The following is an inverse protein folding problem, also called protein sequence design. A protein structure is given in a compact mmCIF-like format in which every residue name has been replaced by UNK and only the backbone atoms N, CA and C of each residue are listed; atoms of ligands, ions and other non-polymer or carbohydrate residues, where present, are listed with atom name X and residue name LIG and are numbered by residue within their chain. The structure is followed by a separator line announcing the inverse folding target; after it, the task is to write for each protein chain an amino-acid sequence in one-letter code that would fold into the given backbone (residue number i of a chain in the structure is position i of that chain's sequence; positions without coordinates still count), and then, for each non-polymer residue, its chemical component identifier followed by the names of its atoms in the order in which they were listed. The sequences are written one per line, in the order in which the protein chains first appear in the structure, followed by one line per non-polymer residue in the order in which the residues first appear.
data_IF_363699949240
#
_entry.id   IF_363699949240
#
_cell.length_a   1.000
_cell.length_b   1.000
_cell.length_c   1.000
_cell.angle_alpha   90.00
_cell.angle_beta   90.00
_cell.angle_gamma   90.00
#
_symmetry.space_group_name_H-M   'P 1'
#
loop_
_entity.id
_entity.type
_entity.pdbx_description
1 polymer ?
#
# COMPACT_ATOMS: atom_id res chain seq x y z
N UNK A 1 6.99 -33.10 -19.03
CA UNK A 1 6.15 -32.28 -18.75
C UNK A 1 6.79 -31.37 -18.85
N UNK A 2 6.33 -29.68 -19.61
CA UNK A 2 7.47 -28.62 -19.51
C UNK A 2 6.91 -27.92 -18.10
N UNK A 3 7.77 -26.97 -18.25
CA UNK A 3 7.06 -26.13 -16.93
C UNK A 3 6.09 -25.49 -17.42
N UNK A 4 6.04 -24.99 -18.55
CA UNK A 4 4.49 -24.01 -18.34
C UNK A 4 3.38 -25.05 -18.23
N UNK A 5 2.74 -26.82 -18.64
CA UNK A 5 1.68 -27.16 -18.04
C UNK A 5 1.87 -27.50 -16.42
N UNK A 6 3.16 -27.56 -15.86
CA UNK A 6 3.38 -28.05 -14.93
C UNK A 6 3.00 -26.95 -13.78
N UNK A 7 3.29 -25.29 -14.26
CA UNK A 7 2.78 -24.61 -13.22
C UNK A 7 1.65 -23.52 -14.30
N UNK A 8 1.19 -23.78 -15.05
CA UNK A 8 -0.35 -22.88 -15.52
C UNK A 8 -1.27 -23.27 -14.04
N UNK A 9 -1.45 -24.80 -13.48
CA UNK A 9 -2.42 -24.43 -12.46
C UNK A 9 -2.45 -23.75 -11.08
N UNK A 10 -1.15 -23.73 -10.94
CA UNK A 10 -0.57 -22.85 -9.64
C UNK A 10 -1.30 -21.38 -10.13
N UNK A 11 -0.79 -20.70 -11.02
CA UNK A 11 -1.02 -19.23 -11.68
C UNK A 11 -2.33 -19.02 -12.04
N UNK A 12 -3.22 -20.26 -12.13
CA UNK A 12 -4.55 -20.26 -12.57
C UNK A 12 -5.32 -20.20 -11.23
N UNK A 13 -4.96 -20.92 -9.74
CA UNK A 13 -5.69 -21.10 -8.69
C UNK A 13 -5.84 -19.64 -8.07
N UNK A 14 -4.37 -18.83 -8.68
CA UNK A 14 -4.11 -17.50 -7.83
C UNK A 14 -4.87 -16.28 -8.98
N UNK A 15 -5.66 -17.00 -9.76
CA UNK A 15 -6.62 -15.74 -10.65
C UNK A 15 -5.37 -15.06 -11.54
N UNK A 16 -4.35 -15.54 -12.02
CA UNK A 16 -3.24 -14.91 -12.90
C UNK A 16 -3.36 -16.06 -14.06
N UNK A 17 -3.70 -14.98 -15.24
CA UNK A 17 -3.86 -15.78 -16.55
C UNK A 17 -2.66 -16.11 -17.29
N UNK A 18 -2.10 -17.61 -17.38
CA UNK A 18 -0.75 -17.72 -18.15
C UNK A 18 -0.63 -18.12 -19.61
N UNK A 19 0.44 -17.91 -20.31
CA UNK A 19 0.63 -18.59 -22.05
C UNK A 19 1.47 -18.99 -21.97
N UNK A 20 1.52 -20.08 -22.80
CA UNK A 20 2.83 -20.35 -22.99
C UNK A 20 3.83 -19.50 -24.33
N UNK A 21 4.79 -19.63 -24.38
CA UNK A 21 5.98 -18.36 -25.22
C UNK A 21 7.18 -19.40 -26.21
N UNK A 22 7.06 -18.68 -27.70
CA UNK A 22 8.10 -19.47 -28.57
C UNK A 22 9.33 -19.05 -28.10
N UNK A 23 10.85 -19.42 -28.43
CA UNK A 23 11.67 -19.40 -28.15
C UNK A 23 12.35 -17.72 -28.52
N UNK A 24 11.31 -16.93 -29.16
CA UNK A 24 11.57 -15.65 -28.81
C UNK A 24 10.48 -14.67 -27.97
N UNK A 25 10.17 -15.33 -26.98
CA UNK A 25 9.39 -14.97 -26.19
C UNK A 25 7.91 -14.43 -26.68
N UNK A 26 7.77 -14.87 -27.93
CA UNK A 26 6.42 -14.28 -28.38
C UNK A 26 5.24 -15.08 -27.95
N UNK A 27 4.26 -14.59 -27.14
CA UNK A 27 2.88 -15.32 -26.94
C UNK A 27 1.92 -15.88 -28.44
N UNK A 28 1.00 -16.72 -28.12
CA UNK A 28 0.20 -17.42 -29.42
C UNK A 28 -0.70 -15.94 -29.73
N UNK A 29 -1.51 -16.54 -31.08
CA UNK A 29 -2.35 -15.39 -31.44
C UNK A 29 -3.63 -14.93 -30.52
N UNK A 30 -3.89 -14.06 -30.25
CA UNK A 30 -5.34 -13.57 -29.51
C UNK A 30 -4.63 -14.39 -28.25
N UNK A 31 -3.42 -13.39 -27.53
CA UNK A 31 -3.42 -13.73 -26.24
C UNK A 31 -4.19 -12.54 -25.40
N UNK A 32 -3.84 -11.85 -25.95
CA UNK A 32 -4.91 -10.26 -24.94
C UNK A 32 -6.10 -10.34 -25.15
N UNK A 33 -6.89 -11.24 -25.39
CA UNK A 33 -8.48 -11.63 -25.10
C UNK A 33 -8.46 -12.77 -24.77
N UNK A 34 -7.50 -13.67 -24.11
CA UNK A 34 -7.41 -14.71 -23.74
C UNK A 34 -7.78 -14.95 -22.45
N UNK A 35 -8.29 -15.59 -21.63
CA UNK A 35 -9.05 -15.92 -19.58
C UNK A 35 -8.67 -17.25 -19.61
N UNK A 36 -8.87 -17.50 -17.99
CA UNK A 36 -8.47 -18.81 -17.34
C UNK A 36 -8.72 -20.04 -18.32
N UNK A 37 -10.01 -20.07 -18.61
CA UNK A 37 -10.12 -21.41 -19.36
C UNK A 37 -9.32 -21.41 -20.60
N UNK A 38 -8.81 -20.61 -21.38
CA UNK A 38 -8.27 -21.03 -22.33
C UNK A 38 -6.70 -21.15 -22.34
N UNK A 39 -6.08 -20.33 -20.98
CA UNK A 39 -4.62 -20.51 -20.48
C UNK A 39 -4.72 -21.90 -20.27
N UNK A 40 -5.57 -22.48 -19.51
CA UNK A 40 -5.66 -24.24 -18.99
C UNK A 40 -6.08 -24.79 -20.31
N UNK A 41 -6.29 -24.46 -21.37
CA UNK A 41 -6.64 -25.59 -22.50
C UNK A 41 -4.77 -25.35 -23.06
N UNK A 42 -4.14 -24.53 -23.54
CA UNK A 42 -2.98 -23.86 -23.89
C UNK A 42 -1.88 -24.96 -23.05
N UNK A 43 -1.86 -25.22 -21.86
CA UNK A 43 -1.29 -25.89 -20.87
C UNK A 43 -1.67 -27.25 -21.54
N UNK A 44 -2.40 -27.91 -21.69
CA UNK A 44 -2.24 -29.24 -22.18
C UNK A 44 -2.08 -29.29 -23.59
N UNK A 45 -2.18 -28.74 -24.67
CA UNK A 45 -1.90 -28.22 -26.41
C UNK A 45 -0.15 -28.26 -26.17
N UNK A 46 0.22 -27.65 -25.13
CA UNK A 46 1.97 -27.44 -24.85
C UNK A 46 2.72 -27.74 -23.69
N UNK A 47 2.45 -29.31 -23.79
CA UNK A 47 2.89 -30.24 -22.73
C UNK A 47 4.50 -30.46 -22.47
N UNK A 48 5.07 -30.00 -23.66
CA UNK A 48 7.01 -29.54 -23.63
C UNK A 48 7.31 -28.08 -23.24
N UNK A 49 6.48 -27.35 -23.34
CA UNK A 49 6.71 -25.75 -23.13
C UNK A 49 7.34 -25.48 -21.90
N UNK A 50 8.80 -24.86 -22.18
CA UNK A 50 9.59 -24.23 -20.75
C UNK A 50 9.64 -23.28 -20.30
N UNK A 51 9.07 -22.08 -20.86
CA UNK A 51 8.74 -20.77 -21.11
C UNK A 51 7.14 -20.43 -21.20
N UNK A 52 6.93 -19.59 -19.87
CA UNK A 52 5.45 -19.22 -20.10
C UNK A 52 4.96 -17.23 -19.71
N UNK A 53 4.35 -16.61 -20.23
CA UNK A 53 4.00 -15.59 -19.71
C UNK A 53 2.98 -15.49 -18.90
N UNK A 54 2.86 -14.16 -18.11
CA UNK A 54 1.67 -14.03 -17.30
C UNK A 54 1.06 -12.29 -17.63
N UNK A 55 0.08 -12.81 -17.82
CA UNK A 55 -0.65 -11.60 -18.52
C UNK A 55 -0.80 -10.44 -17.51
N UNK A 56 -0.25 -9.12 -17.93
CA UNK A 56 -0.07 -8.02 -16.45
C UNK A 56 -1.50 -7.40 -16.58
N UNK A 57 -2.02 -6.92 -15.07
CA UNK A 57 -2.89 -6.28 -15.07
C UNK A 57 -4.26 -6.59 -15.41
N UNK A 58 -4.14 -7.48 -15.23
CA UNK A 58 -5.93 -8.82 -15.01
C UNK A 58 -5.40 -9.79 -14.19
N UNK A 59 -6.33 -9.61 -12.86
CA UNK A 59 -6.98 -10.79 -12.14
C UNK A 59 -8.16 -10.71 -12.48
N UNK A 60 -8.70 -11.97 -12.99
CA UNK A 60 -10.29 -11.76 -13.10
C UNK A 60 -10.47 -13.82 -13.04
N UNK A 61 -10.75 -14.40 -12.49
CA UNK A 61 -11.98 -15.32 -11.81
C UNK A 61 -13.29 -14.81 -10.81
N UNK A 62 -14.41 -15.03 -11.27
CA UNK A 62 -15.63 -14.70 -11.10
C UNK A 62 -15.41 -15.13 -9.39
N UNK A 63 -15.24 -14.29 -8.36
CA UNK A 63 -15.07 -14.66 -7.27
C UNK A 63 -14.18 -14.82 -6.51
N UNK A 64 -12.63 -14.45 -7.28
CA UNK A 64 -11.57 -14.25 -6.65
C UNK A 64 -11.05 -13.01 -6.85
N UNK A 65 -10.67 -11.95 -6.15
CA UNK A 65 -10.15 -10.48 -6.23
C UNK A 65 -8.90 -10.84 -6.45
N UNK A 66 -8.09 -11.28 -7.37
CA UNK A 66 -7.13 -10.95 -7.56
C UNK A 66 -6.92 -9.86 -8.24
N UNK A 67 -5.72 -8.66 -7.67
CA UNK A 67 -5.53 -7.31 -8.47
C UNK A 67 -4.95 -7.66 -9.91
N UNK A 68 -4.33 -8.45 -9.94
CA UNK A 68 -3.15 -8.69 -10.70
C UNK A 68 -2.20 -8.23 -10.63
N UNK A 69 -1.00 -8.16 -11.53
CA UNK A 69 0.07 -7.79 -11.35
C UNK A 69 0.09 -6.82 -12.21
N UNK A 70 1.71 -5.88 -11.67
CA UNK A 70 1.96 -4.52 -12.73
C UNK A 70 3.80 -5.09 -12.51
N UNK A 71 4.71 -5.38 -14.01
CA UNK A 71 5.87 -5.41 -13.51
C UNK A 71 6.74 -4.23 -14.09
N UNK A 72 7.63 -3.87 -13.33
CA UNK A 72 8.64 -3.01 -13.84
C UNK A 72 9.98 -4.05 -14.40
N UNK A 73 9.93 -4.06 -15.68
CA UNK A 73 10.99 -4.28 -16.51
C UNK A 73 12.24 -3.72 -16.39
N UNK A 74 13.47 -3.91 -15.74
CA UNK A 74 14.43 -2.99 -15.80
C UNK A 74 15.51 -4.12 -16.94
N UNK A 75 16.12 -3.48 -18.32
CA UNK A 75 16.62 -3.77 -19.16
C UNK A 75 18.26 -4.39 -18.75
N UNK A 76 18.37 -3.42 -17.75
CA UNK A 76 19.70 -3.49 -17.08
C UNK A 76 20.54 -4.29 -16.06
N UNK A 77 21.84 -4.57 -15.91
CA UNK A 77 22.34 -5.32 -14.71
C UNK A 77 22.85 -4.81 -13.61
N UNK A 78 23.29 -3.13 -13.87
CA UNK A 78 23.62 -2.78 -13.13
C UNK A 78 22.97 -2.55 -11.22
N UNK A 79 23.17 -3.28 -10.33
CA UNK A 79 22.67 -3.46 -9.17
C UNK A 79 22.21 -2.17 -8.81
N UNK A 80 23.16 -1.11 -8.79
CA UNK A 80 23.01 0.44 -7.84
C UNK A 80 22.18 0.81 -8.67
N UNK A 81 21.60 1.03 -10.04
CA UNK A 81 20.73 1.73 -11.27
C UNK A 81 19.12 0.63 -10.07
N UNK A 82 19.18 -0.62 -10.44
CA UNK A 82 17.90 -1.42 -9.76
C UNK A 82 17.57 -0.81 -7.94
N UNK A 83 18.92 -0.38 -7.57
CA UNK A 83 18.32 0.12 -6.02
C UNK A 83 18.19 1.45 -6.11
N UNK A 84 18.38 2.30 -6.89
CA UNK A 84 17.70 3.60 -7.29
C UNK A 84 16.00 3.63 -7.93
N UNK A 85 15.98 2.22 -8.59
CA UNK A 85 14.89 2.51 -9.03
C UNK A 85 13.62 1.66 -8.08
N UNK A 86 14.08 0.48 -7.11
CA UNK A 86 13.26 0.37 -5.85
C UNK A 86 13.27 1.66 -5.13
N UNK A 87 14.23 2.75 -4.64
CA UNK A 87 13.73 3.68 -4.13
C UNK A 87 12.99 4.22 -4.82
N UNK A 88 12.80 4.62 -6.15
CA UNK A 88 11.62 5.49 -6.74
C UNK A 88 10.27 5.13 -6.80
N UNK A 89 10.20 3.91 -6.55
CA UNK A 89 8.82 3.21 -6.95
C UNK A 89 8.46 2.26 -6.26
N UNK A 90 9.26 2.24 -4.66
CA UNK A 90 8.91 1.27 -3.51
C UNK A 90 9.64 0.14 -3.63
N UNK A 91 9.89 -1.11 -2.39
CA UNK A 91 10.28 -2.15 -2.65
C UNK A 91 9.49 -3.49 -3.20
N UNK A 92 9.71 -4.03 -4.28
CA UNK A 92 8.66 -5.22 -5.00
C UNK A 92 8.02 -6.04 -3.91
N UNK A 93 7.33 -6.73 -4.02
CA UNK A 93 6.63 -7.48 -3.31
C UNK A 93 7.37 -8.68 -3.81
N UNK A 94 7.63 -9.09 -4.74
CA UNK A 94 8.43 -10.07 -5.54
C UNK A 94 9.72 -9.83 -6.74
N UNK A 95 11.00 -10.21 -6.45
CA UNK A 95 12.34 -9.80 -7.10
C UNK A 95 12.89 -10.67 -7.96
N UNK A 96 12.75 -10.67 -9.33
CA UNK A 96 13.18 -11.96 -10.36
C UNK A 96 13.98 -11.22 -10.87
N UNK A 97 15.27 -12.46 -11.56
CA UNK A 97 16.05 -12.52 -12.33
C UNK A 97 15.54 -13.37 -13.41
N UNK A 98 15.88 -12.70 -14.86
CA UNK A 98 15.61 -13.08 -15.88
C UNK A 98 16.68 -14.02 -16.27
N UNK A 99 16.31 -15.04 -17.13
CA UNK A 99 16.77 -15.56 -18.06
C UNK A 99 17.99 -15.17 -18.90
N UNK A 100 18.05 -13.51 -19.19
CA UNK A 100 19.84 -12.85 -19.55
C UNK A 100 20.19 -12.14 -18.68
N UNK A 101 19.96 -12.41 -17.12
CA UNK A 101 20.51 -11.35 -15.73
C UNK A 101 20.15 -10.39 -15.67
N UNK A 102 18.81 -9.94 -16.25
CA UNK A 102 18.42 -8.33 -15.67
C UNK A 102 17.14 -8.91 -15.05
N UNK A 103 16.45 -8.06 -14.54
CA UNK A 103 15.32 -7.85 -13.17
C UNK A 103 14.33 -7.18 -13.45
N UNK A 104 13.07 -8.13 -13.18
CA UNK A 104 11.37 -7.92 -12.95
C UNK A 104 11.29 -7.59 -11.61
N UNK A 105 10.84 -6.46 -11.27
CA UNK A 105 9.63 -6.36 -10.19
C UNK A 105 8.53 -6.00 -10.05
N UNK A 106 8.39 -6.67 -9.02
CA UNK A 106 6.39 -7.32 -9.22
C UNK A 106 5.81 -6.47 -8.43
N UNK A 107 4.45 -5.78 -8.59
CA UNK A 107 4.03 -5.34 -7.84
C UNK A 107 2.34 -5.41 -7.90
N UNK A 108 1.40 -4.83 -6.91
CA UNK A 108 0.33 -5.08 -7.26
C UNK A 108 -0.17 -4.07 -8.25
N UNK A 109 -1.37 -4.60 -9.19
CA UNK A 109 -1.76 -3.54 -10.31
C UNK A 109 -2.71 -2.88 -9.33
N UNK A 110 -2.55 -1.58 -9.86
CA UNK A 110 -3.80 -0.30 -9.11
C UNK A 110 -3.99 -0.05 -10.63
N UNK A 111 -4.08 -0.68 -11.52
CA UNK A 111 -5.00 0.15 -13.26
C UNK A 111 -3.67 0.98 -14.35
N UNK A 112 -2.04 0.85 -13.69
CA UNK A 112 -1.40 0.90 -14.36
C UNK A 112 -1.28 -0.01 -16.20
N UNK A 113 -1.03 1.33 -17.11
CA UNK A 113 -1.33 0.14 -18.16
C UNK A 113 0.15 -0.17 -18.63
N UNK A 114 0.56 -1.01 -19.94
CA UNK A 114 2.03 -0.88 -20.77
C UNK A 114 2.55 0.15 -21.10
N UNK A 115 3.88 0.59 -20.51
CA UNK A 115 3.97 1.91 -21.41
C UNK A 115 6.07 1.20 -21.66
N UNK A 116 6.76 1.74 -22.32
CA UNK A 116 7.78 1.56 -22.79
C UNK A 116 8.66 3.07 -22.30
N UNK A 117 9.75 2.58 -21.81
CA UNK A 117 10.68 3.75 -21.42
C UNK A 117 9.71 4.54 -20.67
N UNK A 118 9.56 4.15 -19.30
CA UNK A 118 8.95 5.25 -18.56
C UNK A 118 10.07 6.74 -17.83
N UNK A 119 10.95 5.96 -17.81
CA UNK A 119 12.32 7.04 -17.51
C UNK A 119 13.11 8.07 -18.45
N UNK A 120 12.48 7.74 -19.67
CA UNK A 120 13.46 8.28 -20.69
C UNK A 120 13.69 7.20 -21.92
N UNK A 121 14.68 8.09 -23.02
CA UNK A 121 15.27 7.59 -24.12
C UNK A 121 16.47 8.06 -24.18
N UNK A 122 17.40 8.51 -23.55
CA UNK A 122 18.61 9.19 -23.79
C UNK A 122 19.86 8.36 -23.67
N UNK A 123 20.70 8.53 -23.76
CA UNK A 123 21.69 7.96 -23.74
C UNK A 123 22.49 8.23 -21.98
N UNK A 124 22.26 7.02 -21.06
CA UNK A 124 22.42 7.13 -20.31
C UNK A 124 20.97 6.73 -18.78
N UNK A 125 19.26 6.95 -19.60
CA UNK A 125 19.07 6.52 -18.73
C UNK A 125 18.39 4.90 -18.64
N UNK A 126 18.36 5.10 -17.48
CA UNK A 126 17.47 3.22 -16.99
C UNK A 126 16.91 2.96 -17.99
N UNK A 127 16.92 1.85 -18.65
CA UNK A 127 16.07 1.21 -19.69
C UNK A 127 15.12 0.41 -19.20
N UNK A 128 13.39 1.05 -19.30
CA UNK A 128 12.96 0.57 -17.99
C UNK A 128 11.47 0.43 -18.55
N UNK A 129 10.49 -0.76 -18.34
CA UNK A 129 9.44 -0.67 -19.25
C UNK A 129 8.34 -1.44 -18.14
N UNK A 130 7.54 -0.59 -18.12
CA UNK A 130 6.05 -0.52 -17.27
C UNK A 130 5.18 -1.48 -18.14
N UNK A 131 4.82 -2.95 -17.58
CA UNK A 131 4.40 -4.12 -18.11
C UNK A 131 3.00 -3.76 -16.88
N UNK A 132 2.46 -2.92 -17.21
CA UNK A 132 0.85 -3.02 -16.80
C UNK A 132 -0.39 -3.89 -17.62
N UNK A 133 -1.53 -3.27 -17.68
CA UNK A 133 -2.92 -3.43 -18.77
C UNK A 133 -2.32 -3.88 -20.04
N UNK A 134 -2.81 -4.84 -20.12
CA UNK A 134 -2.71 -4.94 -22.26
C UNK A 134 -1.03 -6.01 -22.48
N UNK A 135 -0.63 -6.17 -21.19
CA UNK A 135 0.96 -6.81 -21.63
C UNK A 135 0.96 -8.39 -20.91
N UNK A 136 2.18 -8.82 -21.03
CA UNK A 136 2.83 -9.71 -20.73
C UNK A 136 4.03 -9.95 -20.02
N UNK A 137 4.65 -10.62 -18.72
CA UNK A 137 6.10 -10.67 -18.63
C UNK A 137 6.30 -12.47 -18.73
N UNK A 138 7.21 -12.92 -18.93
CA UNK A 138 7.52 -14.08 -18.77
C UNK A 138 8.01 -14.26 -17.28
N UNK A 139 7.36 -15.36 -16.88
CA UNK A 139 6.94 -15.51 -15.33
C UNK A 139 8.04 -16.52 -14.65
N UNK A 140 8.19 -16.50 -13.41
CA UNK A 140 8.97 -17.58 -12.97
C UNK A 140 8.30 -19.16 -13.05
N UNK A 141 8.63 -19.99 -12.88
CA UNK A 141 10.25 -20.50 -12.93
C UNK A 141 10.60 -20.84 -14.20
N UNK A 142 10.36 -19.94 -15.79
CA UNK A 142 10.44 -20.25 -17.14
C UNK A 142 12.01 -20.33 -17.30
N UNK A 143 12.34 -21.33 -18.19
CA UNK A 143 13.50 -21.59 -18.69
C UNK A 143 13.94 -21.27 -19.99
N UNK A 144 15.35 -20.50 -20.30
CA UNK A 144 15.34 -20.42 -21.89
C UNK A 144 16.80 -21.15 -21.88
N UNK A 145 17.46 -21.17 -23.30
CA UNK A 145 18.97 -21.44 -23.07
C UNK A 145 19.66 -20.68 -22.29
N UNK A 146 19.29 -19.58 -22.37
CA UNK A 146 20.09 -18.81 -21.60
C UNK A 146 19.91 -18.45 -20.42
N UNK A 147 19.19 -19.41 -19.64
CA UNK A 147 18.97 -19.44 -18.18
C UNK A 147 17.45 -19.55 -17.85
N UNK A 148 17.38 -19.45 -16.71
CA UNK A 148 16.12 -19.21 -15.74
C UNK A 148 15.10 -17.72 -15.00
N UNK A 149 14.19 -17.98 -15.53
CA UNK A 149 13.56 -16.81 -14.30
C UNK A 149 13.36 -17.17 -12.78
N UNK A 150 14.33 -16.54 -12.38
CA UNK A 150 14.31 -16.81 -10.65
C UNK A 150 14.12 -16.27 -10.04
N UNK A 151 13.31 -16.15 -8.61
CA UNK A 151 13.19 -15.48 -7.52
C UNK A 151 14.16 -14.92 -6.89
N UNK A 152 14.81 -14.04 -6.44
CA UNK A 152 16.01 -13.10 -5.62
C UNK A 152 15.34 -12.56 -4.32
N UNK A 153 14.14 -11.99 -4.32
CA UNK A 153 13.33 -11.92 -3.18
C UNK A 153 11.81 -12.14 -3.90
N UNK A 154 11.08 -12.29 -2.11
CA UNK A 154 9.81 -12.88 -2.25
C UNK A 154 9.86 -14.44 -2.94
N UNK A 155 8.39 -14.70 -3.08
CA UNK A 155 8.23 -15.90 -3.75
C UNK A 155 6.63 -16.10 -4.59
N UNK A 156 6.63 -17.42 -4.96
CA UNK A 156 5.25 -17.72 -6.02
C UNK A 156 3.79 -17.17 -5.17
N UNK A 157 3.73 -17.61 -3.41
CA UNK A 157 2.77 -17.10 -2.82
C UNK A 157 2.89 -15.77 -2.50
N UNK A 158 3.67 -14.92 -2.65
CA UNK A 158 3.75 -13.11 -2.68
C UNK A 158 2.86 -13.12 -3.59
N UNK A 159 3.51 -13.44 -4.97
CA UNK A 159 2.33 -12.90 -6.08
C UNK A 159 0.75 -13.28 -5.83
N UNK A 160 0.82 -14.55 -5.82
CA UNK A 160 -0.28 -15.70 -5.96
C UNK A 160 -1.69 -15.23 -4.66
N UNK A 161 -0.66 -14.41 -3.39
CA UNK A 161 -1.67 -13.74 -2.39
C UNK A 161 -2.60 -12.34 -2.99
N UNK A 162 -1.80 -11.69 -4.13
CA UNK A 162 -2.36 -10.62 -4.05
C UNK A 162 -2.50 -9.64 -3.63
N UNK A 163 -1.47 -9.75 -2.12
CA UNK A 163 -1.18 -8.98 -1.38
C UNK A 163 0.44 -7.71 -1.89
N UNK A 164 0.89 -7.81 -3.13
CA UNK A 164 1.66 -7.70 -3.89
C UNK A 164 2.05 -5.87 -3.23
N UNK A 165 2.94 -4.90 -2.86
CA UNK A 165 3.18 -3.53 -2.51
C UNK A 165 2.33 -2.82 -3.61
N UNK A 166 2.33 -1.59 -3.47
CA UNK A 166 1.79 -0.62 -4.45
C UNK A 166 2.84 -0.31 -5.11
N UNK A 167 2.97 0.19 -6.90
CA UNK A 167 3.85 0.42 -7.52
C UNK A 167 3.49 2.28 -7.43
N UNK A 168 4.12 2.83 -6.59
CA UNK A 168 4.78 4.02 -6.47
C UNK A 168 5.27 5.09 -7.50
N UNK A 169 4.84 6.47 -7.48
CA UNK A 169 6.52 6.75 -8.45
C UNK A 169 5.94 6.98 -9.71
N UNK A 170 4.70 6.86 -10.24
CA UNK A 170 4.52 6.97 -11.91
C UNK A 170 3.35 7.97 -12.18
N UNK A 171 3.94 8.21 -13.07
CA UNK A 171 3.35 9.82 -13.82
C UNK A 171 1.72 8.94 -14.32
N UNK A 172 0.77 10.27 -14.01
CA UNK A 172 -0.30 9.89 -14.15
C UNK A 172 -0.90 9.32 -15.34
N UNK A 173 -0.28 9.73 -16.75
CA UNK A 173 0.11 9.14 -17.97
C UNK A 173 0.24 7.62 -17.73
N UNK A 174 0.75 6.71 -16.78
CA UNK A 174 0.91 5.71 -16.82
C UNK A 174 -0.06 4.24 -16.62
N UNK A 175 -1.42 5.12 -16.27
CA UNK A 175 -2.56 4.64 -15.86
C UNK A 175 -3.70 4.49 -16.92
N UNK A 176 -4.29 3.40 -17.28
CA UNK A 176 -5.19 2.81 -18.06
C UNK A 176 -6.50 3.76 -18.04
N UNK A 177 -7.04 4.18 -17.07
CA UNK A 177 -8.14 5.12 -16.84
C UNK A 177 -7.84 6.54 -15.82
N UNK A 178 -7.84 7.70 -16.26
CA UNK A 178 -7.74 9.05 -15.87
C UNK A 178 -8.48 9.17 -14.57
N UNK A 179 -9.58 7.94 -14.32
CA UNK A 179 -10.49 7.76 -13.02
C UNK A 179 -9.30 7.12 -12.00
N UNK A 180 -8.89 5.83 -12.68
CA UNK A 180 -7.54 4.97 -11.38
C UNK A 180 -6.32 6.22 -11.51
N UNK A 181 -6.03 7.20 -11.67
CA UNK A 181 -5.40 8.21 -11.02
C UNK A 181 -6.83 8.71 -10.05
N UNK A 182 -6.37 8.71 -8.47
CA UNK A 182 -7.36 9.36 -7.62
C UNK A 182 -7.31 11.11 -7.81
N UNK A 183 -6.71 11.26 -9.16
CA UNK A 183 -6.92 12.91 -8.86
C UNK A 183 -7.68 13.33 -9.96
N UNK A 184 -7.54 12.75 -11.07
CA UNK A 184 -8.49 13.71 -12.43
C UNK A 184 -10.03 13.70 -12.42
N UNK A 185 -10.49 13.09 -11.01
CA UNK A 185 -12.25 13.41 -11.32
C UNK A 185 -12.01 14.30 -10.48
N UNK A 186 -11.38 15.14 -9.74
CA UNK A 186 -11.07 16.80 -8.55
C UNK A 186 -10.93 17.62 -9.62
N UNK A 187 -11.38 18.25 -9.12
CA UNK A 187 -11.34 20.02 -9.31
C UNK A 187 -10.09 20.09 -8.92
N UNK A 188 -9.36 21.06 -9.99
CA UNK A 188 -8.14 21.87 -9.54
C UNK A 188 -7.71 21.86 -8.40
N UNK A 189 -6.72 21.05 -7.38
CA UNK A 189 -7.52 21.64 -6.15
C UNK A 189 -6.73 23.40 -6.12
N UNK A 190 -7.37 23.65 -4.54
CA UNK A 190 -6.39 24.84 -4.54
C UNK A 190 -4.73 24.73 -4.15
N UNK A 191 -4.33 26.11 -3.99
CA UNK A 191 -2.90 26.04 -3.80
C UNK A 191 -2.31 25.30 -2.41
N UNK A 192 -3.27 25.51 -1.31
CA UNK A 192 -3.28 24.83 -0.17
C UNK A 192 -3.10 23.14 0.02
N UNK A 193 -4.75 22.81 -0.87
CA UNK A 193 -4.57 20.90 -0.74
C UNK A 193 -3.85 20.97 -1.39
N UNK A 194 -3.14 21.58 -2.65
CA UNK A 194 -1.79 20.59 -3.75
C UNK A 194 -0.97 20.57 -2.62
N UNK A 195 -0.22 21.55 -1.78
CA UNK A 195 0.77 21.62 -0.80
C UNK A 195 0.98 20.27 0.10
N UNK A 196 -0.85 20.36 0.54
CA UNK A 196 -1.17 19.59 1.76
C UNK A 196 -0.92 17.76 1.25
N UNK A 197 -1.53 17.71 -0.20
CA UNK A 197 -1.47 16.62 -0.73
C UNK A 197 0.00 16.16 -0.94
N UNK A 198 1.01 16.77 -1.41
CA UNK A 198 2.10 16.89 -1.58
C UNK A 198 2.81 15.96 -0.70
N UNK A 199 2.66 16.86 0.38
CA UNK A 199 3.39 16.98 1.97
C UNK A 199 2.77 15.48 2.27
N UNK A 200 1.76 14.66 2.33
CA UNK A 200 0.96 14.29 2.76
C UNK A 200 2.12 12.60 1.69
N UNK A 201 1.77 12.93 0.54
CA UNK A 201 2.86 12.02 -0.67
C UNK A 201 3.86 11.42 -0.03
N UNK A 202 4.86 12.86 0.49
CA UNK A 202 6.14 12.33 1.16
C UNK A 202 6.37 11.83 2.15
N UNK A 203 5.18 12.30 3.44
CA UNK A 203 5.74 11.14 4.56
C UNK A 203 4.88 9.78 4.38
N UNK A 204 4.04 9.24 3.43
CA UNK A 204 3.59 8.19 3.12
C UNK A 204 4.79 7.78 2.42
N UNK A 205 5.48 8.11 1.62
CA UNK A 205 6.77 7.80 0.81
C UNK A 205 7.81 7.34 1.84
N UNK A 206 8.32 8.52 2.64
CA UNK A 206 8.92 8.42 3.61
C UNK A 206 8.99 7.40 4.87
N UNK A 207 7.78 6.55 4.55
CA UNK A 207 6.99 5.94 5.71
C UNK A 207 7.52 4.14 5.24
N UNK A 208 7.39 4.02 3.81
CA UNK A 208 7.82 2.73 3.54
C UNK A 208 8.77 3.36 3.10
N UNK A 209 9.83 3.38 2.29
CA UNK A 209 11.22 4.10 1.92
C UNK A 209 12.09 5.40 2.59
N UNK A 210 12.79 5.31 3.51
CA UNK A 210 13.15 6.66 4.70
C UNK A 210 14.08 6.94 3.49
N UNK A 211 14.46 7.48 2.51
CA UNK A 211 15.31 7.93 1.41
C UNK A 211 14.89 9.25 0.94
N UNK A 212 15.48 10.27 1.67
CA UNK A 212 15.09 11.92 1.34
C UNK A 212 15.30 12.13 -0.35
N UNK A 213 16.66 11.00 -1.10
CA UNK A 213 16.42 11.67 -2.88
C UNK A 213 15.29 10.86 -3.53
N UNK A 214 15.12 9.79 -3.33
CA UNK A 214 14.39 9.09 -3.95
C UNK A 214 12.68 9.65 -3.52
N UNK A 215 12.55 10.18 -2.07
CA UNK A 215 11.64 11.26 -2.29
C UNK A 215 11.50 12.07 -3.01
N UNK A 216 12.12 12.79 -3.07
CA UNK A 216 12.63 14.43 -3.88
C UNK A 216 12.42 14.06 -5.14
N UNK A 217 12.49 13.24 -6.11
CA UNK A 217 12.17 12.74 -7.57
C UNK A 217 10.42 12.34 -7.41
N UNK A 218 10.59 11.38 -6.20
CA UNK A 218 9.24 10.63 -6.19
C UNK A 218 8.07 12.26 -6.09
N UNK A 219 8.55 12.98 -5.17
CA UNK A 219 7.47 14.65 -5.34
C UNK A 219 7.70 15.31 -6.71
N UNK A 220 8.78 15.38 -7.52
CA UNK A 220 9.21 15.91 -8.70
C UNK A 220 8.45 15.67 -9.70
N UNK A 221 8.24 14.35 -9.79
CA UNK A 221 7.42 13.54 -10.79
C UNK A 221 6.03 14.05 -10.18
N UNK A 222 5.69 13.75 -9.03
CA UNK A 222 3.94 14.23 -8.98
C UNK A 222 3.89 15.77 -9.16
N UNK A 223 4.45 16.66 -8.72
CA UNK A 223 4.07 17.43 -9.06
C UNK A 223 4.19 18.13 -10.30
N UNK A 224 5.05 17.81 -11.59
CA UNK A 224 4.93 17.64 -12.60
C UNK A 224 3.77 17.41 -13.69
N UNK A 225 2.70 16.46 -12.70
CA UNK A 225 1.32 15.67 -13.59
C UNK A 225 0.29 16.61 -12.90
N UNK A 226 0.81 18.12 -12.04
CA UNK A 226 -0.92 19.15 -12.24
C UNK A 226 -0.87 19.80 -12.86
N UNK A 227 -1.98 20.33 -13.40
CA UNK A 227 -1.93 21.17 -14.53
C UNK A 227 -1.76 22.51 -14.30
N UNK A 228 -1.64 22.72 -12.86
CA UNK A 228 -0.51 23.90 -12.05
C UNK A 228 0.16 23.55 -11.65
N UNK A 229 1.86 23.25 -11.45
CA UNK A 229 2.68 22.80 -10.43
C UNK A 229 2.84 23.72 -9.56
N UNK A 230 3.38 23.83 -8.36
CA UNK A 230 3.59 23.98 -7.29
C UNK A 230 5.50 25.06 -7.64
N UNK A 231 5.52 26.14 -7.51
CA UNK A 231 7.08 26.68 -7.80
C UNK A 231 8.48 25.64 -7.07
N UNK A 232 9.08 25.75 -7.42
CA UNK A 232 10.46 24.61 -7.23
C UNK A 232 10.97 25.43 -5.54
N UNK A 233 11.02 26.50 -5.44
CA UNK A 233 10.87 27.03 -4.15
C UNK A 233 9.78 26.38 -2.76
N UNK A 234 8.72 26.42 -3.05
CA UNK A 234 7.68 26.12 -2.43
C UNK A 234 7.39 24.38 -2.42
N UNK A 235 8.25 23.76 -3.35
CA UNK A 235 8.07 22.05 -3.10
C UNK A 235 9.44 21.66 -2.39
N UNK A 236 10.34 22.40 -2.57
CA UNK A 236 11.70 22.39 -1.85
C UNK A 236 11.04 22.27 0.16
N UNK A 237 10.33 23.54 0.30
CA UNK A 237 9.86 23.71 1.14
C UNK A 237 9.22 22.57 1.63
N UNK A 238 8.38 22.26 0.92
CA UNK A 238 7.19 20.55 1.18
C UNK A 238 8.22 19.36 1.32
N UNK A 239 9.40 19.23 0.95
CA UNK A 239 10.11 18.00 0.96
C UNK A 239 11.62 18.10 2.02
N UNK A 240 11.66 19.10 2.29
CA UNK A 240 11.96 19.59 3.34
C UNK A 240 11.75 19.34 4.91
N UNK A 241 10.29 19.80 5.22
CA UNK A 241 9.46 20.18 5.69
C UNK A 241 9.28 18.58 5.97
N UNK A 242 8.62 17.63 5.13
CA UNK A 242 8.25 16.10 5.20
C UNK A 242 9.69 15.22 5.65
N UNK A 243 10.85 15.31 5.60
CA UNK A 243 12.17 14.52 5.94
C UNK A 243 12.50 15.46 6.91
N UNK A 244 12.13 16.21 7.70
CA UNK A 244 12.02 16.73 9.18
C UNK A 244 11.07 16.28 9.99
N UNK A 245 10.55 15.87 9.15
CA UNK A 245 8.79 15.27 10.05
C UNK A 245 9.13 13.72 10.38
N UNK A 246 9.66 13.18 9.71
CA UNK A 246 10.64 11.95 8.94
C UNK A 246 11.67 11.83 10.46
N UNK A 247 12.65 12.52 10.17
CA UNK A 247 13.89 12.80 11.35
C UNK A 247 13.67 12.95 12.71
N UNK A 248 12.38 13.50 12.68
CA UNK A 248 11.78 13.76 13.98
C UNK A 248 10.94 13.08 15.18
N UNK A 249 10.91 11.60 14.09
CA UNK A 249 9.51 10.69 14.48
C UNK A 249 8.35 10.92 14.62
N UNK A 250 8.07 12.44 13.99
CA UNK A 250 6.55 13.25 13.38
C UNK A 250 5.67 12.54 12.11
N UNK A 251 6.57 11.52 11.59
CA UNK A 251 5.70 11.10 10.54
C UNK A 251 4.54 10.32 10.99
N UNK A 252 3.75 10.14 10.73
CA UNK A 252 2.15 9.25 11.31
C UNK A 252 2.28 8.31 10.62
N UNK A 253 2.46 8.19 9.05
CA UNK A 253 2.88 7.01 8.48
C UNK A 253 3.77 6.00 8.51
N UNK A 254 5.20 6.55 9.31
CA UNK A 254 6.29 5.51 9.16
C UNK A 254 6.33 4.85 10.89
N UNK A 255 5.50 5.31 11.83
CA UNK A 255 5.20 4.60 13.12
C UNK A 255 3.87 4.95 13.50
N UNK A 256 3.07 3.99 14.31
CA UNK A 256 1.77 4.27 14.78
C UNK A 256 2.12 5.34 16.33
N UNK A 257 2.32 6.00 15.81
CA UNK A 257 2.15 7.21 17.37
C UNK A 257 0.67 7.61 17.81
N UNK A 258 0.84 8.47 19.24
CA UNK A 258 -0.38 8.49 19.62
C UNK A 258 -0.37 9.88 19.90
N UNK A 259 -0.89 10.73 19.06
CA UNK A 259 -1.47 12.30 19.77
C UNK A 259 -1.93 12.51 21.02
N UNK A 260 -1.54 13.18 22.30
CA UNK A 260 -2.03 13.91 22.96
C UNK A 260 -1.72 15.31 22.89
N UNK A 261 -2.83 15.60 23.61
CA UNK A 261 -2.44 17.71 23.61
C UNK A 261 -2.46 17.95 24.50
N UNK A 262 -1.79 19.33 24.82
CA UNK A 262 -1.08 19.77 25.80
C UNK A 262 -2.14 19.91 27.08
N UNK A 263 -3.33 20.29 26.81
CA UNK A 263 -4.12 20.30 28.00
C UNK A 263 -4.59 18.85 28.60
N UNK A 264 -4.81 17.73 27.76
CA UNK A 264 -5.16 16.82 28.29
C UNK A 264 -3.70 15.92 29.05
N UNK A 265 -2.42 16.06 28.84
CA UNK A 265 -1.38 15.97 29.09
C UNK A 265 -1.25 16.53 30.58
N UNK A 266 -1.53 17.82 30.59
CA UNK A 266 -1.18 18.16 31.62
C UNK A 266 -2.34 18.18 32.86
N UNK A 267 -3.53 17.86 32.60
CA UNK A 267 -4.31 17.60 33.49
C UNK A 267 -4.35 16.33 33.77
N UNK A 268 -4.08 14.86 32.98
CA UNK A 268 -3.41 13.71 33.53
C UNK A 268 -2.45 13.64 34.70
N UNK A 269 -1.01 14.85 34.66
CA UNK A 269 0.25 14.60 35.24
C UNK A 269 -0.39 15.72 36.02
N UNK A 270 -0.91 16.91 36.31
CA UNK A 270 -1.86 17.24 37.76
C UNK A 270 -2.53 16.29 38.78
N UNK A 271 -2.73 14.90 38.51
CA UNK A 271 -3.59 14.34 38.98
C UNK A 271 -2.52 13.56 39.81
N UNK A 272 -3.08 12.91 40.89
CA UNK A 272 -2.23 12.32 42.36
C UNK A 272 -1.91 11.04 41.19
N UNK A 273 -2.52 10.39 40.34
CA UNK A 273 -2.60 8.89 39.79
C UNK A 273 -2.14 8.98 38.41
N UNK A 274 -1.17 9.71 38.21
CA UNK A 274 -0.80 10.65 36.55
C UNK A 274 0.25 9.38 35.95
N UNK A 275 0.77 8.80 36.35
CA UNK A 275 1.72 7.56 35.39
C UNK A 275 0.50 6.52 35.32
N UNK A 276 -0.38 6.17 36.25
CA UNK A 276 -1.35 5.19 35.63
C UNK A 276 -2.22 5.63 34.52
N UNK A 277 -2.79 6.74 35.23
CA UNK A 277 -3.88 7.24 34.34
C UNK A 277 -3.17 7.92 32.81
N UNK A 278 -1.82 8.18 32.50
CA UNK A 278 -1.42 8.35 31.34
C UNK A 278 -1.49 7.12 30.94
N UNK A 279 -0.54 5.94 31.47
CA UNK A 279 -0.14 4.41 30.53
C UNK A 279 -1.75 4.17 30.03
N UNK A 280 -3.18 4.61 31.32
CA UNK A 280 -4.06 3.56 29.97
C UNK A 280 -4.90 4.82 29.49
N UNK A 281 -4.55 6.35 29.16
CA UNK A 281 -5.08 6.97 28.00
C UNK A 281 -4.04 6.58 26.81
N UNK A 282 -2.86 6.57 26.68
CA UNK A 282 -2.33 6.14 25.53
C UNK A 282 -2.50 4.49 25.63
N UNK A 283 -2.91 3.96 26.00
CA UNK A 283 -3.62 1.91 25.91
C UNK A 283 -4.50 2.12 24.90
N UNK A 284 -5.73 2.89 25.44
CA UNK A 284 -7.06 3.92 24.80
C UNK A 284 -6.77 4.25 23.27
N UNK A 285 -5.92 5.51 23.74
CA UNK A 285 -5.71 5.89 22.41
C UNK A 285 -4.98 5.18 21.07
N UNK A 286 -3.94 4.16 21.72
CA UNK A 286 -3.45 3.37 20.71
C UNK A 286 -4.27 2.14 19.95
N UNK A 287 -5.18 2.06 20.47
CA UNK A 287 -5.99 0.68 20.01
C UNK A 287 -7.05 1.59 19.48
N UNK A 288 -7.65 2.55 19.87
CA UNK A 288 -9.22 3.36 19.70
C UNK A 288 -8.70 4.54 19.06
N UNK A 289 -8.03 4.92 18.77
CA UNK A 289 -7.49 6.77 18.42
C UNK A 289 -7.80 7.00 17.36
N UNK A 290 -7.97 5.49 15.85
CA UNK A 290 -9.01 6.04 14.88
C UNK A 290 -10.19 5.27 14.93
N UNK A 291 -11.15 5.27 16.03
CA UNK A 291 -12.26 4.62 16.10
C UNK A 291 -13.32 5.95 16.58
N UNK A 292 -14.30 6.42 15.91
CA UNK A 292 -15.32 7.32 16.35
C UNK A 292 -16.07 7.00 17.87
N UNK A 293 -16.26 5.14 18.10
CA UNK A 293 -17.08 5.22 19.21
C UNK A 293 -16.45 4.28 19.52
N UNK A 294 -15.64 3.94 21.12
CA UNK A 294 -15.35 2.65 21.35
C UNK A 294 -15.60 1.98 23.20
N UNK A 295 -15.00 0.92 23.47
CA UNK A 295 -15.40 0.74 24.78
C UNK A 295 -14.29 0.98 25.79
N UNK A 296 -14.89 1.18 27.01
CA UNK A 296 -13.85 1.17 27.81
C UNK A 296 -14.21 0.12 29.09
N UNK A 297 -14.10 -0.80 29.10
CA UNK A 297 -14.41 -2.17 29.75
C UNK A 297 -13.26 -2.13 31.40
N UNK A 298 -13.90 -2.42 32.21
CA UNK A 298 -12.99 -2.24 33.61
C UNK A 298 -11.86 -3.56 33.85
N UNK A 299 -12.54 -4.83 32.40
CA UNK A 299 -11.56 -5.96 32.81
C UNK A 299 -10.25 -5.94 31.65
N UNK A 300 -10.05 -4.05 31.04
CA UNK A 300 -9.14 -3.75 30.27
C UNK A 300 -7.92 -3.88 31.50
N UNK A 301 -8.18 -3.96 33.11
CA UNK A 301 -7.19 -3.26 34.17
C UNK A 301 -6.10 -4.84 33.88
N UNK A 302 -6.49 -5.81 33.53
CA UNK A 302 -5.56 -7.05 33.54
C UNK A 302 -4.15 -7.08 32.37
N UNK A 303 -4.75 -6.12 31.29
CA UNK A 303 -3.87 -5.80 30.12
C UNK A 303 -2.93 -4.76 30.37
N UNK A 304 -3.63 -3.66 31.32
CA UNK A 304 -2.57 -2.77 31.94
C UNK A 304 -1.72 -3.02 32.57
N UNK A 305 -2.40 -4.31 33.83
CA UNK A 305 -1.43 -4.78 35.26
C UNK A 305 -1.93 -3.37 36.15
N UNK A 306 -3.62 -3.20 36.25
CA UNK A 306 -3.78 -2.53 37.73
C UNK A 306 -5.41 -3.31 37.87
N UNK A 307 -5.75 -2.14 38.98
CA UNK A 307 -7.17 -2.69 39.55
C UNK A 307 -7.90 -2.36 38.89
N UNK A 308 -9.26 -2.86 38.70
CA UNK A 308 -10.36 -2.67 37.87
C UNK A 308 -11.03 -1.26 38.45
N UNK A 309 -10.71 -0.73 39.69
CA UNK A 309 -11.09 0.59 40.17
C UNK A 309 -10.13 1.91 39.84
N UNK A 310 -9.60 1.26 39.28
CA UNK A 310 -8.49 2.39 38.38
C UNK A 310 -8.59 2.18 36.91
N UNK A 311 -9.31 1.63 36.47
CA UNK A 311 -10.17 1.53 35.32
C UNK A 311 -11.25 2.77 35.65
N UNK A 312 -11.84 2.64 36.34
CA UNK A 312 -13.33 2.95 36.82
C UNK A 312 -12.84 4.63 36.87
N UNK A 313 -11.71 5.06 37.94
CA UNK A 313 -11.14 5.92 38.05
C UNK A 313 -10.96 6.61 37.20
N UNK A 314 -9.99 5.99 36.40
CA UNK A 314 -9.66 6.68 35.15
C UNK A 314 -10.18 7.76 33.98
N UNK A 315 -11.15 6.43 33.66
CA UNK A 315 -12.21 6.66 33.07
C UNK A 315 -13.11 7.94 33.79
N UNK A 316 -13.93 8.35 34.46
CA UNK A 316 -14.07 9.01 34.62
C UNK A 316 -13.68 10.48 35.20
N UNK A 317 -11.88 9.57 35.49
CA UNK A 317 -11.80 11.24 35.05
C UNK A 317 -11.56 11.96 33.48
N UNK A 318 -11.23 10.97 32.60
CA UNK A 318 -11.35 11.50 31.29
C UNK A 318 -12.97 12.23 31.10
N UNK A 319 -13.81 11.61 31.22
CA UNK A 319 -15.17 12.14 31.05
C UNK A 319 -15.05 13.94 31.48
N UNK A 320 -14.58 13.79 33.07
CA UNK A 320 -14.53 14.97 33.87
C UNK A 320 -13.39 16.23 32.99
N UNK A 321 -12.54 15.83 32.55
CA UNK A 321 -11.70 16.77 31.91
C UNK A 321 -11.73 16.36 30.11
N UNK A 322 -13.06 16.05 29.91
CA UNK A 322 -13.18 16.52 28.47
C UNK A 322 -12.74 15.69 27.51
N UNK A 323 -12.03 14.68 27.98
CA UNK A 323 -11.19 14.22 27.13
C UNK A 323 -11.64 12.94 26.13
N UNK A 324 -12.99 12.70 26.99
CA UNK A 324 -13.95 11.29 26.19
C UNK A 324 -14.97 11.43 26.67
N UNK A 325 -16.30 11.81 25.97
CA UNK A 325 -17.82 11.55 26.14
C UNK A 325 -18.15 10.33 26.30
N UNK A 326 -19.50 9.98 27.55
CA UNK A 326 -19.75 8.54 27.46
C UNK A 326 -21.25 8.91 26.27
N UNK A 327 -21.22 7.70 25.19
CA UNK A 327 -22.48 7.93 24.30
C UNK A 327 -23.56 6.69 25.08
N UNK A 328 -23.08 5.67 25.84
CA UNK A 328 -24.12 4.69 26.26
C UNK A 328 -23.39 4.36 27.66
N UNK A 329 -24.57 4.12 28.41
CA UNK A 329 -23.88 3.59 30.00
C UNK A 329 -23.75 2.27 29.49
N UNK A 330 -22.56 1.60 30.82
CA UNK A 330 -22.98 0.30 30.44
C UNK A 330 -24.68 -0.36 31.30
N UNK A 331 -23.83 -1.54 31.08
CA UNK A 331 -25.48 -2.47 31.78
C UNK A 331 -24.57 -3.64 32.06
N UNK A 332 -25.64 -4.67 32.74
CA UNK A 332 -25.41 -5.64 32.99
C UNK A 332 -24.69 -6.93 31.83
N UNK A 333 -24.88 -6.43 30.57
CA UNK A 333 -24.97 -7.61 29.80
C UNK A 333 -24.06 -6.47 28.23
N UNK A 334 -23.84 -5.06 28.70
CA UNK A 334 -22.98 -4.23 28.16
C UNK A 334 -21.98 -3.37 28.22
N UNK A 335 -20.90 -3.22 27.97
CA UNK A 335 -20.07 -2.36 28.50
C UNK A 335 -20.15 -0.78 27.86
N UNK A 336 -19.76 0.09 28.77
CA UNK A 336 -19.79 1.09 28.01
C UNK A 336 -19.67 1.83 27.07
N UNK A 337 -20.30 2.93 26.09
CA UNK A 337 -19.59 3.11 25.20
C UNK A 337 -19.10 4.40 24.97
N UNK A 338 -18.07 4.75 24.30
CA UNK A 338 -17.28 6.41 24.64
C UNK A 338 -16.89 6.75 23.41
N UNK A 339 -17.25 8.04 23.37
CA UNK A 339 -16.53 8.64 21.81
C UNK A 339 -15.34 10.01 22.10
N UNK A 340 -14.56 9.94 21.33
CA UNK A 340 -13.62 11.21 21.78
C UNK A 340 -14.15 12.77 21.52
N UNK A 341 -14.02 13.39 22.72
CA UNK A 341 -14.76 14.76 22.67
C UNK A 341 -14.25 15.58 21.08
N UNK A 342 -13.03 15.64 21.00
CA UNK A 342 -13.56 16.11 19.58
C UNK A 342 -14.05 15.87 18.30
N UNK A 343 -14.81 14.39 18.14
CA UNK A 343 -15.47 13.97 17.43
C UNK A 343 -16.82 14.33 17.68
N UNK A 344 -17.55 15.39 16.90
CA UNK A 344 -19.41 15.90 16.90
C UNK A 344 -19.75 14.71 17.24
N UNK A 345 -21.03 15.02 17.60
CA UNK A 345 -22.08 14.27 18.62
C UNK A 345 -23.25 13.57 16.96
N UNK A 346 -23.29 14.21 16.31
CA UNK A 346 -24.42 13.83 15.12
C UNK A 346 -23.53 12.41 14.46
N UNK A 347 -22.38 12.84 14.31
CA UNK A 347 -21.78 11.73 13.68
C UNK A 347 -21.50 10.27 14.55
N UNK A 348 -21.61 10.63 15.82
CA UNK A 348 -21.57 9.43 16.80
C UNK A 348 -23.22 8.41 16.80
N UNK A 349 -24.02 9.45 16.63
CA UNK A 349 -25.41 8.53 16.97
C UNK A 349 -25.55 7.93 15.69
N UNK A 350 -25.44 8.23 14.17
CA UNK A 350 -25.66 7.91 13.51
C UNK A 350 -25.32 6.54 13.28
N UNK A 351 -23.51 6.34 13.44
CA UNK A 351 -23.14 5.01 13.89
C UNK A 351 -23.38 3.94 14.79
N UNK A 352 -24.00 4.79 15.90
CA UNK A 352 -24.68 3.53 16.97
C UNK A 352 -26.13 2.90 16.48
N UNK A 353 -26.62 3.32 15.78
CA UNK A 353 -27.58 2.93 15.31
C UNK A 353 -27.03 1.68 14.11
N UNK A 354 -26.00 1.68 13.44
CA UNK A 354 -25.45 0.80 12.71
C UNK A 354 -24.65 -0.32 13.41
N UNK A 355 -24.59 -0.31 14.35
CA UNK A 355 -23.53 -1.29 15.48
C UNK A 355 -24.97 -2.37 16.07
N UNK A 356 -25.10 -3.26 15.30
CA UNK A 356 -26.02 -4.28 15.74
C UNK A 356 -25.14 -4.78 17.13
N UNK A 357 -26.09 -3.79 18.23
CA UNK A 357 -25.92 -4.38 19.47
C UNK A 357 -25.97 -5.39 19.95
N UNK A 358 -26.64 -6.35 19.46
CA UNK A 358 -27.79 -7.78 19.86
C UNK A 358 -26.94 -8.72 19.70
N UNK A 359 -25.50 -8.86 19.30
CA UNK A 359 -24.34 -9.71 19.59
C UNK A 359 -23.60 -9.40 20.69
#
# INVERSE_FOLDING_TARGET
MGIFADWQPAYAEAGLITLPLDGKKKGPPGWNKMGLPRSAALAADNDDCDVFGVLTGRGRKKGVSHPGVTVIDYDGTDENQLGDLIGIHGRPGALIRTASGKFHLYYRNCGERRKLRIHGKGQGDPLVDLCGYGGYVAAPPSRLGSGSYDFLEGCFDDIASGHLPKLIGLRSEHYTNSAFNPRAALTEPDATARNKTLFENALQFLASTPDLQAMSMHLDILNGDYAKPVSSNELETIKANAWKAQIENRNGYAAPYTQLDNQTLDAITAHRNAKLFLSIFMHIKRHCGGRRIFFIANKMSRVIGCKDEMISAARKFFEDIGAIVLVAEHTNTRPAVYRWAWVPEQTAFEELLDLDLTA
#
